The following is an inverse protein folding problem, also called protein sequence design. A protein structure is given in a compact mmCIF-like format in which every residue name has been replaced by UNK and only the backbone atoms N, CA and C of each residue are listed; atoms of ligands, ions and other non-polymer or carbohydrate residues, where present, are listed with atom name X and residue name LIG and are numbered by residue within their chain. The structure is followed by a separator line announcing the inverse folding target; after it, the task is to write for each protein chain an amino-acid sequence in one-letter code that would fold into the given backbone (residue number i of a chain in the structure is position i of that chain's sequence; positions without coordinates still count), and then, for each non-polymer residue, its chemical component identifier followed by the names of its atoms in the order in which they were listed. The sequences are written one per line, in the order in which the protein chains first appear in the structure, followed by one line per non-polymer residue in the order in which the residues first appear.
data_IF_554909761270
#
_entry.id   IF_554909761270
#
_cell.length_a   1.000
_cell.length_b   1.000
_cell.length_c   1.000
_cell.angle_alpha   90.00
_cell.angle_beta   90.00
_cell.angle_gamma   90.00
#
_symmetry.space_group_name_H-M   'P 1'
#
loop_
_entity.id
_entity.type
_entity.pdbx_description
1 polymer ?
#
# COMPACT_ATOMS: atom_id res chain seq x y z
N UNK A 1 -41.63 6.22 27.68
CA UNK A 1 -42.98 7.57 27.15
C UNK A 1 -42.23 8.32 26.31
N UNK A 2 -41.70 8.19 25.28
CA UNK A 2 -40.67 9.45 24.13
C UNK A 2 -39.96 10.59 24.40
N UNK A 3 -38.40 10.25 24.68
CA UNK A 3 -37.45 11.28 24.18
C UNK A 3 -36.94 11.13 23.34
N UNK A 4 -37.58 11.03 22.35
CA UNK A 4 -36.63 10.74 20.74
C UNK A 4 -37.22 11.73 19.72
N UNK A 5 -37.89 12.98 20.08
CA UNK A 5 -38.18 13.88 18.75
C UNK A 5 -37.10 15.12 19.32
N UNK A 6 -36.29 15.93 18.87
CA UNK A 6 -36.27 17.28 18.58
C UNK A 6 -34.70 17.44 18.38
N UNK A 7 -34.53 17.11 17.46
CA UNK A 7 -33.00 18.22 16.77
C UNK A 7 -33.80 18.13 15.17
N UNK A 8 -34.27 18.62 14.66
CA UNK A 8 -35.24 18.56 13.52
C UNK A 8 -34.51 20.85 13.31
N UNK A 9 -33.32 20.97 13.11
CA UNK A 9 -32.75 22.36 13.08
C UNK A 9 -33.39 22.84 11.62
N UNK A 10 -34.75 23.11 12.09
CA UNK A 10 -35.34 24.34 10.91
C UNK A 10 -34.44 25.21 10.70
N UNK A 11 -33.78 25.30 9.33
CA UNK A 11 -32.90 25.81 8.44
C UNK A 11 -34.41 26.58 8.05
N UNK A 12 -34.90 27.60 7.84
CA UNK A 12 -36.14 28.57 7.44
C UNK A 12 -35.02 29.25 7.18
N UNK A 13 -34.82 28.66 5.47
CA UNK A 13 -34.22 29.46 4.40
C UNK A 13 -36.08 30.41 3.61
N UNK A 14 -35.85 31.63 3.94
CA UNK A 14 -36.75 31.86 3.21
C UNK A 14 -36.75 32.72 1.71
N UNK A 15 -37.33 31.90 1.14
CA UNK A 15 -37.38 31.81 -0.48
C UNK A 15 -37.90 33.40 -0.75
N UNK A 16 -37.12 34.28 -1.06
CA UNK A 16 -37.57 35.66 -2.17
C UNK A 16 -37.61 35.04 -3.30
N UNK A 17 -38.36 35.48 -4.18
CA UNK A 17 -39.25 35.08 -5.71
C UNK A 17 -38.10 35.51 -6.95
N UNK A 18 -36.63 35.29 -6.69
CA UNK A 18 -36.08 35.77 -8.14
C UNK A 18 -34.58 34.97 -7.79
N UNK A 19 -35.10 33.91 -7.26
CA UNK A 19 -33.57 32.86 -7.45
C UNK A 19 -34.03 32.03 -9.11
N UNK A 20 -31.87 32.65 -9.70
CA UNK A 20 -32.06 31.59 -10.74
C UNK A 20 -32.08 30.32 -11.10
N UNK A 21 -32.72 29.76 -12.09
CA UNK A 21 -32.72 28.38 -12.32
C UNK A 21 -30.95 27.57 -11.83
N UNK A 22 -30.30 28.18 -12.22
CA UNK A 22 -28.66 27.87 -11.67
C UNK A 22 -28.42 28.07 -10.40
N UNK A 23 -29.07 28.54 -9.52
CA UNK A 23 -28.57 28.56 -7.98
C UNK A 23 -29.40 27.24 -7.42
N UNK A 24 -30.43 27.09 -7.95
CA UNK A 24 -31.37 25.62 -7.63
C UNK A 24 -30.30 24.61 -7.99
N UNK A 25 -30.10 24.62 -9.36
CA UNK A 25 -29.15 23.25 -9.86
C UNK A 25 -28.04 23.38 -8.83
N UNK A 26 -27.37 24.09 -8.21
CA UNK A 26 -26.06 24.49 -7.86
C UNK A 26 -26.68 23.75 -5.74
N UNK A 27 -27.59 24.15 -5.29
CA UNK A 27 -28.03 23.96 -4.36
C UNK A 27 -28.67 21.99 -4.16
N UNK A 28 -29.34 21.65 -5.63
CA UNK A 28 -29.54 20.41 -5.52
C UNK A 28 -28.35 19.37 -5.69
N UNK A 29 -27.10 20.13 -6.51
CA UNK A 29 -26.02 19.07 -6.76
C UNK A 29 -25.18 19.01 -5.17
N UNK A 30 -25.46 20.00 -4.26
CA UNK A 30 -25.14 20.36 -2.54
C UNK A 30 -25.64 18.74 -1.98
N UNK A 31 -26.75 19.15 -2.38
CA UNK A 31 -27.44 18.11 -2.13
C UNK A 31 -27.93 16.55 -2.20
N UNK A 32 -27.48 16.54 -3.61
CA UNK A 32 -26.88 14.96 -3.85
C UNK A 32 -26.14 14.54 -2.84
N UNK A 33 -26.80 13.16 -2.71
CA UNK A 33 -25.90 12.86 -1.42
C UNK A 33 -24.74 12.15 -2.22
N UNK A 34 -23.83 12.43 -1.75
CA UNK A 34 -22.23 12.38 -2.14
C UNK A 34 -22.22 10.45 -2.34
N UNK A 35 -21.98 10.16 -4.28
CA UNK A 35 -21.48 8.69 -4.18
C UNK A 35 -21.20 8.01 -3.59
N UNK A 36 -21.26 7.14 -3.12
CA UNK A 36 -19.86 6.04 -2.22
C UNK A 36 -18.85 5.87 -3.03
N UNK A 37 -17.66 6.18 -2.28
CA UNK A 37 -16.58 6.45 -3.60
C UNK A 37 -15.90 5.15 -3.49
N UNK A 38 -15.65 4.85 -5.03
CA UNK A 38 -15.15 3.61 -5.32
C UNK A 38 -13.64 3.20 -4.94
N UNK A 39 -14.16 1.95 -3.91
CA UNK A 39 -12.00 1.43 -3.28
C UNK A 39 -11.72 0.10 -4.21
N UNK A 40 -10.57 0.08 -4.50
CA UNK A 40 -9.85 -0.58 -4.76
C UNK A 40 -8.47 -1.29 -3.87
N UNK A 41 -8.80 -2.21 -3.63
CA UNK A 41 -7.06 -2.87 -2.95
C UNK A 41 -6.51 -3.64 -3.79
N UNK A 42 -4.98 -3.09 -3.69
CA UNK A 42 -4.02 -3.74 -4.71
C UNK A 42 -3.47 -4.71 -3.72
N UNK A 43 -3.61 -5.46 -3.70
CA UNK A 43 -2.84 -6.78 -2.59
C UNK A 43 -1.95 -7.81 -3.49
N UNK A 44 -1.17 -7.75 -2.51
CA UNK A 44 0.05 -9.55 -3.45
C UNK A 44 1.01 -9.54 -2.81
N UNK A 45 2.21 -10.51 -3.02
CA UNK A 45 3.16 -11.07 -1.68
C UNK A 45 4.31 -10.10 -2.21
N UNK A 46 5.52 -9.68 -1.41
CA UNK A 46 6.74 -8.95 -1.79
C UNK A 46 7.20 -8.96 -3.41
N UNK A 47 7.27 -8.27 -3.78
CA UNK A 47 7.78 -8.02 -5.47
C UNK A 47 7.05 -8.50 -6.19
N UNK A 48 5.96 -8.43 -6.27
CA UNK A 48 5.06 -9.27 -6.93
C UNK A 48 4.40 -8.17 -8.10
N UNK A 49 4.94 -7.04 -7.98
CA UNK A 49 4.93 -5.49 -8.67
C UNK A 49 3.61 -4.56 -8.58
N UNK A 50 3.26 -4.76 -7.35
CA UNK A 50 1.94 -4.18 -6.66
C UNK A 50 2.16 -2.22 -7.16
N UNK A 51 3.28 -2.12 -6.65
CA UNK A 51 3.22 -0.90 -6.97
C UNK A 51 3.46 -0.11 -8.34
N UNK A 52 4.13 -1.45 -9.36
CA UNK A 52 4.22 -0.85 -10.94
C UNK A 52 2.80 -0.87 -11.19
N UNK A 53 1.94 -1.44 -11.26
CA UNK A 53 0.54 -1.83 -11.34
C UNK A 53 -0.04 -0.96 -11.02
N UNK A 54 -0.06 -0.36 -9.73
CA UNK A 54 -0.96 0.86 -9.25
C UNK A 54 -0.35 2.29 -10.06
N UNK A 55 1.03 2.26 -10.22
CA UNK A 55 1.15 3.61 -11.33
C UNK A 55 1.01 3.20 -12.58
N UNK A 56 0.84 2.47 -12.95
CA UNK A 56 -0.11 1.98 -14.74
C UNK A 56 -1.33 2.43 -14.17
N UNK A 57 -1.94 1.59 -13.46
CA UNK A 57 -3.35 2.80 -13.14
C UNK A 57 -3.43 3.85 -12.95
N UNK A 58 -2.65 4.45 -12.08
CA UNK A 58 -3.19 5.59 -11.14
C UNK A 58 -2.80 6.98 -13.05
N UNK A 59 -1.73 6.36 -13.72
CA UNK A 59 -1.53 7.33 -14.93
C UNK A 59 -2.98 7.43 -16.02
N UNK A 60 -3.67 6.49 -15.66
CA UNK A 60 -5.19 6.00 -16.80
C UNK A 60 -5.89 7.29 -16.47
N UNK A 61 -6.09 8.27 -14.92
CA UNK A 61 -6.46 8.86 -14.09
C UNK A 61 -6.83 10.25 -15.26
N UNK A 62 -8.45 10.26 -15.11
CA UNK A 62 -9.21 11.46 -15.93
C UNK A 62 -8.91 12.63 -15.67
N UNK A 63 -8.56 13.81 -16.28
CA UNK A 63 -7.81 15.11 -15.76
C UNK A 63 -8.83 15.09 -14.81
N UNK A 64 -10.45 15.15 -15.17
CA UNK A 64 -11.46 15.92 -14.29
C UNK A 64 -11.67 15.06 -12.76
N UNK A 65 -11.13 14.15 -12.79
CA UNK A 65 -11.49 13.18 -11.28
C UNK A 65 -9.80 13.21 -10.53
N UNK A 66 -10.54 13.22 -8.89
CA UNK A 66 -9.44 13.33 -7.87
C UNK A 66 -9.51 12.08 -7.73
N UNK A 67 -8.32 11.44 -7.80
CA UNK A 67 -7.95 10.12 -6.48
C UNK A 67 -7.14 10.25 -5.54
N UNK A 68 -7.66 9.47 -5.00
CA UNK A 68 -6.51 8.83 -3.87
C UNK A 68 -5.74 7.80 -3.49
N UNK A 69 -4.55 7.98 -2.65
CA UNK A 69 -4.20 6.43 -2.79
C UNK A 69 -3.18 6.65 -1.20
N UNK A 70 -3.98 5.15 -0.67
CA UNK A 70 -4.05 5.00 0.80
C UNK A 70 -2.57 3.83 0.99
N UNK A 71 -1.50 4.36 1.15
CA UNK A 71 -0.49 3.28 1.24
C UNK A 71 -0.02 2.63 2.37
N UNK A 72 0.62 1.38 2.75
CA UNK A 72 0.84 0.93 4.06
C UNK A 72 1.78 0.33 3.47
N UNK A 73 3.24 0.22 4.00
CA UNK A 73 3.87 -0.43 3.66
C UNK A 73 4.69 -1.42 5.53
N UNK A 74 5.18 -1.98 5.33
CA UNK A 74 5.65 -2.60 6.38
C UNK A 74 6.70 -2.01 6.66
N UNK A 75 6.81 -1.32 7.63
CA UNK A 75 7.93 -0.52 8.41
C UNK A 75 7.77 0.93 8.51
N UNK A 76 8.26 1.90 9.19
CA UNK A 76 8.02 3.32 9.68
C UNK A 76 8.74 4.12 8.49
N UNK A 77 9.18 3.89 6.99
CA UNK A 77 9.93 4.83 6.76
C UNK A 77 9.33 5.23 5.57
N UNK A 78 8.78 4.51 4.88
CA UNK A 78 7.77 5.58 3.36
C UNK A 78 8.65 5.97 2.42
N UNK A 79 9.06 4.88 2.14
CA UNK A 79 10.36 4.60 0.81
C UNK A 79 9.05 4.58 -0.57
N UNK A 80 8.19 4.21 -0.31
CA UNK A 80 7.23 3.82 -1.70
C UNK A 80 6.03 4.95 -2.15
N UNK A 81 5.92 5.91 -0.99
CA UNK A 81 5.35 7.76 -1.32
C UNK A 81 6.01 8.13 -2.47
N UNK A 82 7.77 7.91 -2.71
CA UNK A 82 8.92 8.77 -2.94
C UNK A 82 8.90 8.31 -4.06
N UNK A 83 8.55 7.14 -4.81
CA UNK A 83 8.43 6.21 -5.92
C UNK A 83 7.14 6.50 -6.47
N UNK A 84 6.17 6.97 -6.31
CA UNK A 84 4.92 8.05 -6.90
C UNK A 84 5.50 9.16 -7.53
N UNK A 85 4.96 9.60 -9.21
CA UNK A 85 5.32 10.76 -9.47
C UNK A 85 4.32 11.94 -8.73
N UNK A 86 4.65 12.95 -7.87
CA UNK A 86 4.13 13.92 -6.83
C UNK A 86 3.02 15.00 -8.01
N UNK A 87 3.48 15.18 -8.96
CA UNK A 87 2.86 15.92 -10.04
C UNK A 87 1.77 15.36 -10.65
N UNK A 88 1.08 14.89 -10.64
CA UNK A 88 0.24 13.83 -11.43
C UNK A 88 -1.31 13.87 -11.14
N UNK A 89 -1.48 14.97 -10.09
CA UNK A 89 -2.99 15.61 -9.57
C UNK A 89 -3.89 14.34 -8.73
N UNK A 90 -3.02 13.47 -7.95
CA UNK A 90 -3.81 12.17 -7.34
C UNK A 90 -3.05 12.75 -5.75
N UNK A 91 -3.79 12.42 -4.74
CA UNK A 91 -3.09 12.13 -3.09
C UNK A 91 -2.96 11.29 -3.06
N UNK A 92 -1.85 11.06 -2.32
CA UNK A 92 -0.79 9.41 -1.73
C UNK A 92 -1.47 10.39 -0.38
N UNK A 93 -1.12 9.23 0.49
CA UNK A 93 -1.36 9.35 1.95
C UNK A 93 0.07 8.31 2.40
N UNK A 94 0.79 8.23 3.26
CA UNK A 94 0.98 6.55 3.40
C UNK A 94 1.19 6.70 4.85
N UNK A 95 0.65 5.38 5.55
CA UNK A 95 0.27 4.67 7.57
C UNK A 95 2.10 4.83 7.57
N UNK A 96 2.50 5.41 8.60
CA UNK A 96 3.82 5.05 9.08
C UNK A 96 3.10 4.72 10.58
N UNK A 97 3.85 3.12 10.64
CA UNK A 97 4.11 2.68 11.76
C UNK A 97 3.14 1.58 11.93
N UNK A 98 3.28 -0.09 11.92
CA UNK A 98 2.58 -0.98 11.56
C UNK A 98 1.71 -1.44 10.81
N UNK A 99 1.55 -2.37 10.52
CA UNK A 99 0.50 -3.44 9.45
C UNK A 99 -0.65 -2.80 9.81
N UNK A 100 -1.57 -2.46 8.63
CA UNK A 100 -2.77 -2.40 8.60
C UNK A 100 -3.46 -3.42 9.31
N UNK A 101 -2.72 -4.56 9.39
CA UNK A 101 -3.67 -5.88 9.48
C UNK A 101 -3.11 -6.18 11.05
N UNK A 102 -1.99 -5.55 11.98
CA UNK A 102 -1.41 -5.78 13.17
C UNK A 102 -2.31 -5.81 14.20
N UNK A 103 -2.12 -4.06 14.64
CA UNK A 103 -2.49 -3.75 15.98
C UNK A 103 -3.06 -3.11 16.36
N UNK A 104 -3.52 -1.91 15.67
CA UNK A 104 -4.54 -0.82 16.24
C UNK A 104 -5.64 -0.17 14.36
N UNK A 105 -6.70 -1.14 14.82
CA UNK A 105 -7.41 -0.31 13.81
C UNK A 105 -7.95 1.10 13.18
N UNK A 106 -7.30 2.20 14.34
CA UNK A 106 -7.63 3.42 15.21
C UNK A 106 -6.67 4.32 13.81
N UNK A 107 -5.61 4.40 13.76
CA UNK A 107 -4.51 4.57 12.79
C UNK A 107 -4.86 4.49 11.91
N UNK A 108 -5.52 3.34 10.69
CA UNK A 108 -5.84 3.48 9.78
C UNK A 108 -7.11 4.66 9.41
N UNK A 109 -8.37 4.37 10.45
CA UNK A 109 -9.24 4.66 10.49
C UNK A 109 -9.45 6.42 10.37
N UNK A 110 -8.08 6.74 11.22
CA UNK A 110 -7.69 8.50 11.05
C UNK A 110 -7.42 8.86 10.00
N UNK A 111 -6.18 8.56 9.10
CA UNK A 111 -5.64 8.37 7.87
C UNK A 111 -6.41 8.47 7.02
N UNK A 112 -7.81 7.43 6.95
CA UNK A 112 -8.29 7.30 5.75
C UNK A 112 -9.27 8.27 5.62
N UNK A 113 -9.85 9.09 7.04
CA UNK A 113 -10.83 10.04 7.33
C UNK A 113 -10.09 11.37 6.99
N UNK A 114 -9.14 11.58 7.41
CA UNK A 114 -8.25 13.15 6.65
C UNK A 114 -8.34 12.60 5.56
N UNK A 115 -7.75 11.81 4.64
CA UNK A 115 -7.27 11.41 3.17
C UNK A 115 -8.48 12.03 2.73
N UNK A 116 -9.98 11.14 3.18
CA UNK A 116 -11.25 11.51 2.54
C UNK A 116 -11.96 12.69 2.52
N UNK A 117 -11.52 13.08 3.70
CA UNK A 117 -12.11 14.89 3.98
C UNK A 117 -11.75 15.84 3.68
N UNK A 118 -10.06 15.54 3.67
CA UNK A 118 -8.81 16.56 2.89
C UNK A 118 -8.91 16.76 1.27
N UNK A 119 -9.16 16.05 0.24
CA UNK A 119 -8.87 15.44 -1.00
C UNK A 119 -10.21 15.33 -1.62
N UNK A 120 -11.28 14.66 -0.89
CA UNK A 120 -13.21 14.40 -1.46
C UNK A 120 -12.55 13.86 -2.50
N UNK A 121 -11.88 12.56 -2.87
CA UNK A 121 -11.68 11.90 -4.19
C UNK A 121 -12.83 10.98 -4.84
N UNK A 122 -12.77 10.85 -6.32
CA UNK A 122 -13.87 10.15 -6.76
C UNK A 122 -13.51 8.67 -6.88
N UNK A 123 -11.92 8.53 -6.55
CA UNK A 123 -11.91 7.02 -6.50
C UNK A 123 -10.66 6.78 -5.29
N UNK A 124 -10.48 5.71 -4.90
CA UNK A 124 -9.58 5.90 -3.69
C UNK A 124 -8.97 4.01 -4.22
N UNK A 125 -7.51 4.05 -3.80
CA UNK A 125 -6.78 3.00 -4.03
C UNK A 125 -5.89 2.52 -2.70
N UNK A 126 -5.78 1.68 -2.46
CA UNK A 126 -5.09 1.17 -1.20
C UNK A 126 -4.20 0.01 -1.62
N UNK A 127 -3.16 0.19 -1.04
CA UNK A 127 -2.14 -0.85 -1.04
C UNK A 127 -1.85 -0.88 0.27
N UNK A 128 -2.07 -2.24 1.00
CA UNK A 128 -1.42 -2.79 1.73
C UNK A 128 -0.11 -3.21 1.18
N UNK A 129 0.82 -2.96 2.82
CA UNK A 129 2.20 -4.06 2.84
C UNK A 129 2.20 -5.41 2.05
N UNK A 130 2.78 -5.89 1.95
CA UNK A 130 3.21 -7.41 0.93
C UNK A 130 2.91 -8.15 1.66
N UNK A 131 3.10 -8.19 3.35
CA UNK A 131 3.20 -9.41 4.20
C UNK A 131 1.76 -9.12 5.39
N UNK A 132 0.83 -7.86 4.26
CA UNK A 132 -0.66 -8.15 4.82
C UNK A 132 -1.49 -8.90 4.88
N UNK A 133 -2.32 -8.93 5.60
CA UNK A 133 -3.58 -9.67 5.30
C UNK A 133 -4.74 -9.03 4.76
N UNK A 134 -5.22 -8.89 3.59
CA UNK A 134 -6.04 -7.55 2.70
C UNK A 134 -7.34 -8.16 2.94
N UNK A 135 -7.80 -9.76 3.66
CA UNK A 135 -9.16 -9.78 4.33
C UNK A 135 -9.31 -9.11 5.27
N UNK A 136 -8.80 -8.60 6.27
CA UNK A 136 -8.87 -7.85 7.61
C UNK A 136 -9.19 -6.62 7.06
N UNK A 137 -8.08 -5.89 6.40
CA UNK A 137 -8.33 -4.83 5.67
C UNK A 137 -9.99 -4.29 5.26
N UNK A 138 -10.09 -5.71 4.08
CA UNK A 138 -11.42 -5.93 3.73
C UNK A 138 -12.93 -5.40 4.79
N UNK A 139 -12.47 -6.03 5.50
CA UNK A 139 -13.48 -6.64 6.87
C UNK A 139 -13.98 -4.65 7.94
N UNK A 140 -12.98 -4.47 7.94
CA UNK A 140 -12.45 -2.89 8.20
C UNK A 140 -13.08 -1.99 7.12
N UNK A 141 -12.74 -2.08 5.86
CA UNK A 141 -13.59 -0.82 4.85
C UNK A 141 -14.86 -1.28 4.78
N UNK A 142 -15.77 -2.45 5.27
CA UNK A 142 -16.83 -2.94 4.76
C UNK A 142 -17.61 -3.07 6.25
N UNK A 143 -17.61 -2.29 7.36
CA UNK A 143 -18.21 -1.97 8.43
C UNK A 143 -19.00 -0.75 8.62
N UNK A 144 -20.21 -1.18 9.31
CA UNK A 144 -21.37 -0.36 8.98
C UNK A 144 -21.45 1.10 8.36
N UNK A 145 -20.15 1.93 9.48
CA UNK A 145 -19.99 3.80 9.29
C UNK A 145 -18.99 3.69 8.32
N UNK A 146 -18.51 2.74 7.19
CA UNK A 146 -18.02 3.52 6.22
C UNK A 146 -18.62 3.11 4.98
N UNK A 147 -19.93 1.95 5.06
CA UNK A 147 -21.14 1.72 4.23
C UNK A 147 -21.11 3.05 2.94
N UNK A 148 -21.66 3.84 3.66
CA UNK A 148 -22.19 4.89 2.90
C UNK A 148 -21.12 6.14 2.39
N UNK A 149 -20.04 6.10 2.89
CA UNK A 149 -19.12 6.79 2.13
C UNK A 149 -17.97 5.94 1.07
N UNK A 150 -18.02 4.33 1.01
CA UNK A 150 -17.15 3.86 0.30
C UNK A 150 -18.05 2.74 -0.11
N UNK A 151 -17.67 2.61 -1.48
CA UNK A 151 -18.24 1.00 -2.67
C UNK A 151 -17.23 0.61 -2.97
N UNK A 152 -16.46 -0.96 -1.60
CA UNK A 152 -15.63 -1.59 -2.54
C UNK A 152 -15.86 -2.21 -4.04
N UNK A 153 -15.31 -2.22 -4.82
CA UNK A 153 -14.98 -2.63 -6.28
C UNK A 153 -14.18 -3.78 -6.14
N UNK A 154 -13.22 -3.64 -6.48
CA UNK A 154 -12.04 -4.68 -6.62
C UNK A 154 -11.21 -5.33 -5.39
N UNK A 155 -10.75 -6.41 -5.35
CA UNK A 155 -9.76 -6.65 -4.31
C UNK A 155 -8.83 -7.83 -4.97
N UNK A 156 -8.03 -6.90 -6.16
CA UNK A 156 -6.68 -6.99 -7.02
C UNK A 156 -5.84 -8.12 -6.29
N UNK A 157 -5.23 -9.05 -6.43
CA UNK A 157 -4.32 -9.93 -5.82
C UNK A 157 -2.97 -9.95 -6.98
N UNK A 158 -1.71 -9.26 -6.98
CA UNK A 158 -0.94 -9.50 -7.56
C UNK A 158 0.35 -10.56 -7.39
N UNK A 159 0.70 -11.08 -8.11
CA UNK A 159 1.14 -12.42 -8.08
C UNK A 159 1.77 -12.56 -9.30
N UNK A 160 3.56 -12.91 -8.45
CA UNK A 160 4.41 -12.79 -9.78
C UNK A 160 5.11 -13.99 -10.59
N UNK A 161 4.45 -14.38 -11.56
CA UNK A 161 4.28 -15.35 -13.10
C UNK A 161 5.45 -15.90 -12.98
N UNK A 162 6.94 -15.14 -12.97
CA UNK A 162 8.28 -15.74 -12.90
C UNK A 162 8.28 -16.65 -11.81
N UNK A 163 7.58 -16.76 -10.70
CA UNK A 163 8.13 -17.88 -9.80
C UNK A 163 6.94 -18.78 -9.10
N UNK A 164 6.29 -18.57 -9.82
CA UNK A 164 4.89 -19.89 -9.51
C UNK A 164 5.42 -21.16 -9.51
N UNK A 165 6.63 -21.76 -9.79
CA UNK A 165 7.41 -22.72 -9.82
C UNK A 165 8.06 -22.69 -8.48
N UNK A 166 8.40 -21.47 -7.72
CA UNK A 166 8.71 -21.56 -6.56
C UNK A 166 7.93 -21.70 -5.43
N UNK A 167 8.51 -23.20 -4.58
CA UNK A 167 6.91 -23.18 -3.80
C UNK A 167 7.47 -22.82 -2.42
N UNK A 168 8.85 -22.26 -2.13
CA UNK A 168 9.30 -21.70 -1.08
C UNK A 168 8.16 -20.57 -0.45
N UNK A 169 7.89 -20.06 -1.62
CA UNK A 169 6.82 -18.56 -2.04
C UNK A 169 5.47 -19.03 -2.16
N UNK A 170 5.05 -20.17 -2.96
CA UNK A 170 3.82 -20.42 -2.91
C UNK A 170 2.95 -21.14 -2.10
N UNK A 171 3.55 -21.80 -1.13
CA UNK A 171 3.27 -22.58 -0.13
C UNK A 171 3.18 -21.84 1.51
N UNK A 172 3.80 -20.58 1.32
CA UNK A 172 3.29 -19.78 2.56
C UNK A 172 1.59 -19.57 2.75
N UNK A 173 1.14 -19.59 4.41
CA UNK A 173 0.11 -19.43 4.51
C UNK A 173 -0.22 -18.28 4.15
N UNK A 174 0.22 -17.11 4.26
CA UNK A 174 -0.16 -15.26 3.98
C UNK A 174 -0.53 -15.63 2.71
N UNK A 175 0.28 -16.07 1.20
CA UNK A 175 -0.20 -16.12 -0.26
C UNK A 175 -1.65 -16.76 -0.28
N UNK A 176 -1.91 -18.04 0.03
CA UNK A 176 -2.87 -18.44 0.49
C UNK A 176 -4.23 -17.48 0.71
N UNK A 177 -3.98 -17.16 2.00
CA UNK A 177 -5.14 -16.02 2.55
C UNK A 177 -5.31 -14.80 1.51
N UNK A 178 -3.88 -14.08 0.88
CA UNK A 178 -4.28 -13.14 -0.23
C UNK A 178 -4.98 -13.85 -1.47
N UNK A 179 -4.70 -15.06 -1.51
CA UNK A 179 -5.55 -15.64 -3.10
C UNK A 179 -7.22 -15.45 -2.70
N UNK A 180 -7.21 -16.59 -1.13
CA UNK A 180 -8.79 -16.96 -1.46
C UNK A 180 -9.67 -15.45 -1.07
N UNK A 181 -9.13 -14.18 -0.77
CA UNK A 181 -10.04 -13.11 -0.57
C UNK A 181 -9.95 -11.77 -1.75
N UNK A 182 -9.35 -12.67 -2.56
CA UNK A 182 -9.42 -12.09 -4.15
C UNK A 182 -10.45 -11.73 -5.24
N UNK A 183 -11.00 -11.37 -5.28
CA UNK A 183 -12.19 -11.21 -6.81
C UNK A 183 -10.85 -11.18 -8.03
N UNK A 184 -10.23 -10.97 -8.39
CA UNK A 184 -9.06 -10.34 -9.50
C UNK A 184 -7.92 -11.04 -8.73
N UNK A 185 -7.22 -11.77 -9.72
CA UNK A 185 -6.15 -12.53 -9.07
C UNK A 185 -5.06 -11.67 -10.68
N UNK A 186 -3.90 -10.74 -10.67
CA UNK A 186 -2.91 -10.36 -11.77
C UNK A 186 -1.99 -11.28 -11.56
N UNK A 187 -1.90 -11.94 -12.60
CA UNK A 187 -0.42 -12.39 -13.02
C UNK A 187 0.59 -11.63 -13.90
N UNK A 188 2.17 -11.12 -12.98
CA UNK A 188 2.78 -10.22 -13.27
C UNK A 188 3.94 -10.80 -14.40
N UNK A 189 4.64 -10.41 -14.81
CA UNK A 189 5.93 -10.97 -15.28
C UNK A 189 5.53 -11.71 -16.25
N UNK A 190 4.45 -11.89 -17.18
CA UNK A 190 4.13 -13.14 -17.95
C UNK A 190 4.80 -13.18 -18.56
N UNK A 191 5.69 -12.33 -19.57
CA UNK A 191 6.55 -12.71 -20.36
C UNK A 191 7.84 -12.88 -19.98
N UNK A 192 8.41 -13.36 -18.51
CA UNK A 192 8.79 -14.21 -18.61
C UNK A 192 9.45 -15.26 -17.33
N UNK A 193 7.66 -16.29 -17.84
CA UNK A 193 7.76 -17.38 -17.25
C UNK A 193 8.02 -18.09 -17.97
N UNK A 194 8.55 -19.24 -17.52
CA UNK A 194 8.99 -20.58 -18.06
C UNK A 194 7.68 -21.88 -18.12
N UNK A 195 8.06 -22.72 -18.92
CA UNK A 195 6.92 -23.44 -19.03
C UNK A 195 6.33 -24.45 -17.47
N UNK A 196 7.35 -23.99 -17.24
CA UNK A 196 6.85 -25.37 -15.27
C UNK A 196 6.63 -24.11 -14.91
N UNK A 197 6.64 -22.17 -14.87
CA UNK A 197 5.66 -21.87 -14.24
C UNK A 197 4.38 -21.63 -14.88
N UNK A 198 4.19 -22.01 -15.84
CA UNK A 198 2.41 -22.43 -16.56
C UNK A 198 1.83 -23.12 -16.73
N UNK A 199 2.70 -24.75 -15.79
CA UNK A 199 1.94 -25.49 -15.26
C UNK A 199 1.85 -25.34 -13.86
N UNK A 200 2.39 -24.51 -13.03
CA UNK A 200 2.19 -24.13 -11.81
C UNK A 200 1.23 -23.40 -11.70
N UNK A 201 0.73 -22.23 -12.91
CA UNK A 201 -0.56 -21.57 -12.82
C UNK A 201 -1.36 -22.13 -13.38
N UNK A 202 -1.34 -23.21 -13.80
CA UNK A 202 -2.61 -23.86 -14.01
C UNK A 202 -3.46 -24.32 -12.67
N UNK A 203 -2.23 -25.42 -11.79
CA UNK A 203 -2.72 -25.92 -10.47
C UNK A 203 -3.17 -24.85 -9.89
N UNK A 204 -2.80 -23.50 -9.79
CA UNK A 204 -3.00 -22.37 -8.39
C UNK A 204 -4.59 -22.19 -9.01
N UNK A 205 -4.92 -21.95 -10.43
CA UNK A 205 -6.34 -21.60 -11.33
C UNK A 205 -7.25 -22.51 -10.70
N UNK A 206 -7.19 -24.00 -10.76
CA UNK A 206 -7.82 -24.93 -10.33
C UNK A 206 -7.65 -24.88 -8.60
N UNK A 207 -6.93 -24.55 -8.03
CA UNK A 207 -7.23 -24.02 -6.90
C UNK A 207 -8.03 -23.45 -6.21
N UNK A 208 -8.06 -22.37 -6.55
CA UNK A 208 -8.42 -20.70 -6.38
C UNK A 208 -9.71 -20.18 -7.08
N UNK A 209 -10.10 -21.46 -7.97
CA UNK A 209 -10.86 -20.71 -8.94
C UNK A 209 -12.39 -20.60 -8.24
N UNK A 210 -12.90 -20.98 -7.06
CA UNK A 210 -13.75 -21.06 -6.36
C UNK A 210 -13.73 -19.58 -5.55
N UNK A 211 -12.55 -19.03 -5.61
CA UNK A 211 -12.49 -17.45 -5.11
C UNK A 211 -12.17 -16.47 -5.67
N UNK A 212 -11.32 -16.64 -6.41
CA UNK A 212 -10.92 -15.27 -7.72
C UNK A 212 -11.54 -15.87 -9.02
N UNK A 213 -12.75 -15.17 -9.57
CA UNK A 213 -13.34 -15.09 -10.45
C UNK A 213 -12.51 -15.02 -11.75
N UNK A 214 -12.02 -13.87 -11.61
CA UNK A 214 -10.97 -13.39 -12.93
C UNK A 214 -9.31 -13.05 -12.69
N UNK A 215 -8.49 -14.18 -13.76
CA UNK A 215 -7.25 -14.02 -13.84
C UNK A 215 -6.67 -13.25 -15.25
N UNK A 216 -5.92 -12.04 -14.81
CA UNK A 216 -4.84 -11.53 -15.98
C UNK A 216 -3.97 -11.56 -15.87
N UNK A 217 -3.24 -11.48 -16.95
CA UNK A 217 -2.08 -11.99 -17.66
C UNK A 217 -1.65 -10.53 -17.90
N UNK A 218 -0.34 -10.33 -17.04
CA UNK A 218 0.18 -8.54 -17.43
C UNK A 218 1.84 -8.56 -17.43
N UNK A 219 1.81 -7.73 -18.28
CA UNK A 219 3.41 -7.08 -18.78
C UNK A 219 3.53 -5.83 -18.07
N UNK A 220 4.85 -5.26 -17.98
CA UNK A 220 5.21 -4.19 -17.44
C UNK A 220 4.36 -3.53 -16.32
N UNK A 221 3.45 -4.10 -15.80
CA UNK A 221 2.72 -3.40 -15.22
C UNK A 221 0.91 -3.25 -15.64
N UNK A 222 0.47 -3.26 -16.91
CA UNK A 222 0.03 -2.66 -17.76
C UNK A 222 -1.26 -3.33 -17.85
N UNK A 223 -2.56 -3.05 -16.95
CA UNK A 223 -3.81 -3.20 -17.22
C UNK A 223 -4.73 -2.02 -17.23
N UNK A 224 -6.06 -2.12 -17.97
CA UNK A 224 -6.76 -1.11 -18.16
C UNK A 224 -7.61 -1.11 -16.96
N UNK A 225 -7.75 0.00 -16.47
CA UNK A 225 -8.85 0.36 -15.24
C UNK A 225 -10.23 -0.07 -15.67
N UNK A 226 -10.89 -0.41 -16.25
CA UNK A 226 -11.80 -0.90 -16.74
C UNK A 226 -12.20 -2.29 -16.27
N UNK A 227 -10.81 -3.51 -16.58
CA UNK A 227 -10.75 -4.24 -16.21
C UNK A 227 -11.21 -5.21 -14.71
N UNK A 228 -10.65 -3.75 -13.68
CA UNK A 228 -10.90 -3.86 -12.33
C UNK A 228 -11.98 -3.13 -11.42
N UNK A 229 -12.59 -2.50 -12.41
CA UNK A 229 -14.37 -1.67 -12.26
C UNK A 229 -15.22 -2.55 -11.85
N UNK A 230 -14.66 -3.56 -11.06
CA UNK A 230 -16.17 -4.71 -10.68
C UNK A 230 -16.48 -4.04 -9.34
N UNK A 231 -17.37 -4.23 -8.89
CA UNK A 231 -18.10 -4.72 -7.75
C UNK A 231 -18.10 -5.68 -7.01
N UNK A 232 -17.19 -5.43 -6.10
CA UNK A 232 -16.54 -7.15 -4.94
C UNK A 232 -17.93 -7.35 -4.26
N UNK A 233 -17.93 -8.75 -5.31
CA UNK A 233 -18.93 -9.84 -4.73
C UNK A 233 -18.72 -10.63 -3.95
N UNK A 234 -17.53 -10.84 -3.16
CA UNK A 234 -17.30 -11.57 -2.27
C UNK A 234 -18.06 -11.07 -0.81
N UNK A 235 -18.43 -12.36 -0.71
CA UNK A 235 -19.28 -11.91 1.09
C UNK A 235 -18.17 -12.43 1.89
N UNK A 236 -17.99 -11.39 2.76
CA UNK A 236 -16.65 -11.71 3.67
C UNK A 236 -17.05 -13.16 4.45
N UNK A 237 -17.10 -14.51 3.68
CA UNK A 237 -16.91 -15.57 4.86
C UNK A 237 -15.86 -15.57 5.37
N UNK A 238 -16.73 -15.61 6.60
CA UNK A 238 -15.80 -15.93 8.19
C UNK A 238 -14.83 -16.94 7.80
N UNK A 239 -13.30 -15.72 7.78
CA UNK A 239 -12.35 -15.81 8.44
C UNK A 239 -12.67 -16.59 9.83
N UNK A 240 -12.60 -17.80 9.78
CA UNK A 240 -12.70 -18.22 10.80
C UNK A 240 -11.94 -17.62 11.89
N UNK A 241 -12.04 -17.25 13.34
CA UNK A 241 -11.48 -16.61 14.36
C UNK A 241 -10.86 -17.26 14.87
N UNK A 242 -9.44 -17.52 13.99
CA UNK A 242 -8.01 -17.77 15.08
C UNK A 242 -7.29 -16.79 15.29
N UNK A 243 -7.94 -15.43 15.21
CA UNK A 243 -6.59 -14.52 16.14
C UNK A 243 -8.18 -14.21 16.98
N UNK A 244 -8.88 -14.66 17.81
CA UNK A 244 -9.92 -13.93 18.82
C UNK A 244 -8.52 -13.88 20.37
N UNK A 245 -7.48 -14.09 20.31
CA UNK A 245 -6.53 -14.09 21.91
C UNK A 245 -5.46 -13.10 21.39
N UNK A 246 -5.66 -11.97 21.18
CA UNK A 246 -4.66 -10.73 21.87
C UNK A 246 -5.39 -9.41 21.58
N UNK A 247 -6.92 -9.06 22.06
CA UNK A 247 -6.72 -7.69 22.71
C UNK A 247 -5.85 -7.85 23.98
N UNK A 248 -4.86 -7.25 23.78
CA UNK A 248 -4.51 -5.86 24.80
C UNK A 248 -4.51 -4.77 24.10
N UNK A 249 -5.26 -3.97 24.74
CA UNK A 249 -4.93 -2.60 24.52
C UNK A 249 -4.11 -1.95 25.01
N UNK A 250 -3.53 -1.58 23.59
CA UNK A 250 -2.38 -0.45 23.59
C UNK A 250 -2.77 1.10 24.05
N UNK A 251 -2.81 2.05 24.36
CA UNK A 251 -2.93 3.48 24.27
C UNK A 251 -2.73 4.39 23.06
N UNK A 252 -3.51 5.32 22.97
CA UNK A 252 -2.73 6.21 21.97
C UNK A 252 -0.82 6.43 21.57
N UNK A 253 -0.66 6.20 20.26
CA UNK A 253 0.46 6.48 19.92
C UNK A 253 0.67 8.18 19.65
N UNK A 254 0.92 8.66 19.99
CA UNK A 254 1.64 10.28 19.82
C UNK A 254 2.06 9.94 18.31
N UNK A 255 2.25 10.47 17.07
CA UNK A 255 2.95 10.71 15.87
C UNK A 255 4.57 11.44 16.27
N UNK A 256 5.52 10.24 17.04
CA UNK A 256 6.61 10.74 17.08
C UNK A 256 7.54 10.96 15.89
N UNK A 257 7.81 12.46 16.29
CA UNK A 257 8.52 13.03 15.32
C UNK A 257 9.71 12.38 15.77
N UNK A 258 10.48 11.13 15.16
CA UNK A 258 11.55 11.09 15.50
C UNK A 258 12.91 11.82 15.21
N UNK A 259 13.93 11.84 16.05
CA UNK A 259 15.18 12.62 15.97
C UNK A 259 16.18 12.08 14.69
N UNK A 260 16.91 12.61 13.93
CA UNK A 260 17.54 11.89 12.91
C UNK A 260 18.91 11.58 13.62
N UNK A 261 19.50 10.74 13.59
CA UNK A 261 19.74 9.58 12.57
C UNK A 261 18.44 8.35 13.42
N UNK A 262 17.85 7.55 13.04
CA UNK A 262 16.76 6.69 13.56
C UNK A 262 16.63 5.48 12.89
N UNK A 263 16.89 4.23 13.88
CA UNK A 263 16.55 3.12 13.62
C UNK A 263 15.28 2.41 14.12
N UNK A 264 14.84 1.33 13.21
CA UNK A 264 13.96 0.69 13.90
C UNK A 264 14.32 -0.57 13.73
N UNK A 265 13.74 -1.93 14.36
CA UNK A 265 13.29 -3.30 14.21
C UNK A 265 12.01 -3.63 14.63
N UNK A 266 11.09 -3.90 13.56
CA UNK A 266 10.16 -4.75 13.86
C UNK A 266 10.13 -6.33 13.30
N UNK A 267 9.39 -7.25 14.08
CA UNK A 267 9.13 -8.27 13.62
C UNK A 267 7.61 -8.81 13.44
N UNK A 268 7.02 -9.44 12.22
CA UNK A 268 5.83 -10.12 12.07
C UNK A 268 5.79 -11.14 10.79
N UNK A 269 5.54 -12.16 11.25
CA UNK A 269 4.93 -13.35 10.75
C UNK A 269 5.89 -14.16 10.52
N UNK A 270 7.07 -14.42 11.26
CA UNK A 270 8.32 -15.22 10.86
C UNK A 270 9.51 -13.85 10.06
N UNK A 271 8.77 -12.81 9.74
CA UNK A 271 9.90 -11.55 9.12
C UNK A 271 10.41 -10.77 10.13
N UNK A 272 11.33 -10.21 9.39
CA UNK A 272 11.73 -9.05 10.16
C UNK A 272 12.21 -7.77 9.39
N UNK A 273 11.98 -6.67 9.91
CA UNK A 273 12.02 -5.52 8.98
C UNK A 273 12.99 -4.90 9.99
N UNK A 274 14.31 -3.92 9.18
CA UNK A 274 15.00 -3.04 9.76
C UNK A 274 15.24 -1.45 8.78
N UNK A 275 14.76 -1.00 9.20
CA UNK A 275 14.82 0.47 8.92
C UNK A 275 15.70 1.95 9.06
N UNK A 276 16.13 2.45 8.51
CA UNK A 276 16.75 3.63 9.17
C UNK A 276 16.61 4.85 8.03
N UNK A 277 16.73 6.41 8.89
CA UNK A 277 16.14 7.12 8.63
C UNK A 277 17.02 8.21 9.13
N UNK A 278 17.85 8.34 8.32
CA UNK A 278 19.36 9.53 8.30
C UNK A 278 19.23 10.99 7.60
N UNK A 279 19.58 11.63 8.01
CA UNK A 279 19.98 12.98 7.86
C UNK A 279 19.72 13.32 6.43
N UNK A 280 19.09 14.61 5.61
CA UNK A 280 18.91 14.62 4.31
C UNK A 280 20.49 15.32 4.04
N UNK A 281 20.95 16.18 4.65
CA UNK A 281 22.28 16.53 4.36
C UNK A 281 23.54 15.57 4.39
N UNK A 282 22.99 14.50 4.84
CA UNK A 282 24.42 13.37 4.25
C UNK A 282 24.32 13.05 3.53
N UNK A 283 25.66 12.75 3.00
CA UNK A 283 25.96 12.15 1.29
C UNK A 283 26.63 11.02 1.58
N UNK A 284 26.29 9.85 0.63
CA UNK A 284 26.75 8.70 0.21
C UNK A 284 27.86 8.29 -0.52
N UNK A 285 28.90 7.71 -0.39
CA UNK A 285 29.58 7.20 -2.15
C UNK A 285 28.49 6.32 -3.03
N UNK A 286 28.10 6.28 -3.84
CA UNK A 286 27.36 6.11 -4.53
C UNK A 286 27.98 4.05 -4.45
N UNK A 287 29.11 4.19 -4.71
CA UNK A 287 29.63 2.54 -5.25
C UNK A 287 29.47 1.88 -3.50
N UNK A 288 30.17 2.28 -2.80
CA UNK A 288 30.48 2.28 -1.15
C UNK A 288 28.86 1.75 -0.87
N UNK A 289 27.82 1.73 -0.97
CA UNK A 289 26.69 2.04 -1.02
C UNK A 289 25.86 1.15 -1.71
N UNK A 290 26.12 0.72 -3.05
CA UNK A 290 25.35 0.13 -3.93
C UNK A 290 26.36 -1.50 -3.37
N UNK A 291 27.75 -1.72 -3.58
CA UNK A 291 28.40 -3.04 -2.98
C UNK A 291 27.65 -3.52 -1.53
N UNK A 292 27.54 -2.41 -0.62
CA UNK A 292 26.70 -2.63 0.54
C UNK A 292 25.32 -3.30 0.91
N UNK A 293 24.59 -2.51 -0.25
CA UNK A 293 23.68 -3.31 -0.68
C UNK A 293 23.27 -4.80 -1.29
N UNK A 294 24.27 -4.74 -2.42
CA UNK A 294 24.05 -6.15 -3.09
C UNK A 294 24.68 -7.41 -2.27
N UNK A 295 25.96 -6.54 -1.35
CA UNK A 295 26.29 -8.38 -0.61
C UNK A 295 25.70 -9.21 0.39
N UNK A 296 24.65 -8.22 0.57
CA UNK A 296 23.59 -8.57 1.61
C UNK A 296 23.41 -10.13 1.45
N UNK A 297 22.96 -10.71 2.19
CA UNK A 297 22.74 -12.51 1.81
C UNK A 297 21.56 -12.67 2.87
N UNK A 298 20.49 -13.49 2.38
CA UNK A 298 19.33 -14.05 2.98
C UNK A 298 18.12 -12.93 3.48
N UNK A 299 18.19 -12.19 2.68
CA UNK A 299 16.93 -10.92 2.53
C UNK A 299 16.20 -11.11 1.29
N UNK A 300 15.09 -10.19 1.72
CA UNK A 300 14.13 -10.58 0.40
C UNK A 300 13.85 -9.39 -0.45
N UNK A 301 13.71 -8.42 0.65
CA UNK A 301 13.69 -6.92 -0.22
C UNK A 301 14.64 -5.50 0.49
N UNK A 302 15.50 -5.35 -0.43
CA UNK A 302 15.93 -3.79 0.15
C UNK A 302 15.18 -2.79 -0.61
N UNK A 303 15.04 -1.35 0.34
CA UNK A 303 14.36 -0.47 -0.39
C UNK A 303 15.19 0.73 0.21
N UNK A 304 15.20 1.84 -0.67
CA UNK A 304 15.98 2.98 -0.28
C UNK A 304 16.19 4.28 -1.05
N UNK A 305 16.25 5.33 -0.64
CA UNK A 305 16.65 6.22 -0.77
C UNK A 305 17.38 7.15 -0.40
N UNK A 306 18.82 7.59 -1.13
CA UNK A 306 19.40 8.02 -0.63
C UNK A 306 20.13 9.63 -1.57
N UNK A 307 20.71 10.42 -0.75
CA UNK A 307 21.41 11.64 -1.16
C UNK A 307 22.80 11.27 -1.45
N UNK A 308 23.20 10.72 -2.79
CA UNK A 308 24.59 10.32 -2.93
C UNK A 308 25.73 10.96 -3.95
N UNK A 309 26.65 10.79 -4.16
CA UNK A 309 27.49 11.64 -4.89
C UNK A 309 27.37 11.49 -5.95
N UNK A 310 26.37 11.22 -6.75
CA UNK A 310 26.09 10.87 -8.02
C UNK A 310 24.74 11.46 -8.32
N UNK A 311 23.95 12.49 -7.14
CA UNK A 311 22.64 12.92 -6.97
C UNK A 311 21.63 11.58 -6.14
N UNK A 312 20.61 12.19 -5.98
CA UNK A 312 19.35 11.03 -5.63
C UNK A 312 19.52 10.10 -6.43
N UNK A 313 19.64 8.64 -5.69
CA UNK A 313 19.22 7.58 -6.26
C UNK A 313 18.12 7.04 -5.18
N UNK A 314 16.99 6.09 -5.79
CA UNK A 314 16.45 4.67 -5.55
C UNK A 314 16.70 3.68 -5.90
N UNK A 315 16.81 2.87 -4.49
CA UNK A 315 17.17 1.29 -4.73
C UNK A 315 15.97 0.48 -4.48
N UNK A 316 15.60 -0.35 -5.61
CA UNK A 316 14.68 -1.65 -5.09
C UNK A 316 15.07 -2.60 -5.64
N UNK A 317 15.57 -3.49 -4.65
CA UNK A 317 16.23 -4.84 -4.34
C UNK A 317 15.24 -5.70 -4.16
N UNK A 318 15.81 -6.84 -5.34
CA UNK A 318 14.54 -8.53 -4.59
C UNK A 318 15.93 -9.29 -5.14
N UNK A 319 15.94 -10.62 -4.31
CA UNK A 319 16.82 -11.62 -4.56
C UNK A 319 17.44 -11.99 -6.11
N UNK A 320 16.56 -11.65 -7.10
CA UNK A 320 16.23 -11.71 -8.70
C UNK A 320 16.81 -10.34 -9.36
N UNK A 321 16.64 -9.14 -8.66
CA UNK A 321 16.66 -8.12 -9.47
C UNK A 321 17.31 -6.66 -8.81
N UNK A 322 18.58 -6.59 -9.04
CA UNK A 322 18.92 -4.92 -8.59
C UNK A 322 18.54 -4.00 -8.85
N UNK A 323 17.19 -3.20 -9.27
CA UNK A 323 16.77 -1.73 -9.67
C UNK A 323 17.19 -0.89 -9.11
N UNK A 324 18.03 -0.35 -9.79
CA UNK A 324 18.04 1.53 -9.04
C UNK A 324 18.12 2.67 -10.49
N UNK A 325 17.52 3.39 -9.88
CA UNK A 325 16.98 4.87 -10.51
C UNK A 325 17.61 6.18 -9.96
N UNK A 326 17.75 6.80 -10.93
CA UNK A 326 18.09 8.33 -10.24
C UNK A 326 16.63 9.09 -10.03
N UNK A 327 16.49 9.30 -8.78
CA UNK A 327 15.42 9.74 -8.00
C UNK A 327 15.30 11.83 -7.73
N UNK A 328 14.17 12.09 -7.77
CA UNK A 328 13.79 13.34 -7.06
C UNK A 328 14.47 13.56 -5.62
N UNK A 329 15.14 14.69 -5.46
CA UNK A 329 15.30 14.87 -3.94
C UNK A 329 14.48 14.48 -2.63
N UNK A 330 15.06 13.92 -2.07
CA UNK A 330 14.46 13.37 -1.14
C UNK A 330 14.63 14.37 0.59
N UNK A 331 13.46 14.04 1.37
CA UNK A 331 13.33 14.83 2.52
C UNK A 331 14.22 14.34 3.54
N UNK A 332 14.83 12.65 3.53
CA UNK A 332 15.95 12.09 4.12
C UNK A 332 16.44 11.42 3.23
N UNK A 333 17.50 10.45 4.09
CA UNK A 333 17.86 9.17 3.44
C UNK A 333 17.72 8.53 4.23
N UNK A 334 17.21 7.44 3.19
CA UNK A 334 16.24 6.03 4.22
C UNK A 334 16.48 4.65 3.09
N UNK A 335 16.52 3.75 4.07
CA UNK A 335 16.49 2.29 3.70
C UNK A 335 15.64 1.03 4.77
N UNK A 336 15.21 0.67 4.29
CA UNK A 336 14.55 -0.79 4.76
C UNK A 336 14.69 -1.66 3.98
N UNK A 337 15.35 -2.57 5.13
CA UNK A 337 15.90 -3.83 4.67
C UNK A 337 14.66 -5.18 5.28
N UNK A 338 14.27 -6.05 4.21
CA UNK A 338 13.28 -7.05 4.91
C UNK A 338 14.09 -8.84 4.84
N UNK A 339 14.07 -9.48 6.24
CA UNK A 339 14.55 -10.82 6.01
C UNK A 339 13.75 -11.92 6.76
N UNK A 340 14.05 -12.74 6.40
CA UNK A 340 13.40 -13.94 6.69
C UNK A 340 13.16 -14.53 8.29
N UNK A 341 14.94 -14.28 8.71
CA UNK A 341 15.45 -14.92 9.72
C UNK A 341 16.01 -13.59 10.64
N UNK A 342 15.70 -13.85 12.20
CA UNK A 342 16.42 -12.49 13.11
C UNK A 342 17.65 -12.51 12.66
N UNK A 343 18.17 -11.12 12.53
CA UNK A 343 19.61 -10.40 11.96
C UNK A 343 20.05 -9.86 13.34
N UNK A 344 22.04 -9.33 13.62
CA UNK A 344 22.03 -8.71 14.46
C UNK A 344 22.42 -7.87 12.90
N UNK A 345 21.79 -6.16 13.67
CA UNK A 345 21.48 -5.61 12.78
C UNK A 345 23.00 -4.35 12.81
N UNK A 346 23.69 -4.21 13.39
CA UNK A 346 25.00 -3.65 14.37
C UNK A 346 26.11 -3.48 13.02
N UNK A 347 26.46 -4.78 12.80
CA UNK A 347 26.99 -5.14 11.62
C UNK A 347 26.69 -3.90 10.34
N UNK A 348 25.57 -4.41 9.76
CA UNK A 348 24.97 -3.55 8.54
C UNK A 348 25.16 -2.13 9.13
N UNK A 349 24.70 -1.55 10.00
CA UNK A 349 24.74 -0.18 10.51
C UNK A 349 25.99 0.63 10.59
N UNK A 350 26.56 -0.48 11.17
CA UNK A 350 28.42 0.10 10.92
C UNK A 350 28.61 0.54 9.37
N UNK A 351 28.41 -0.63 8.48
CA UNK A 351 28.76 -0.51 7.24
C UNK A 351 28.08 0.36 6.74
N UNK A 352 26.58 0.68 6.46
CA UNK A 352 26.01 1.98 6.24
C UNK A 352 26.56 3.08 6.68
N UNK A 353 27.25 3.16 7.87
CA UNK A 353 27.67 4.54 7.89
C UNK A 353 29.29 4.50 7.74
N UNK A 354 29.94 3.61 7.41
CA UNK A 354 31.32 3.64 6.40
C UNK A 354 30.93 4.35 5.25
N UNK A 355 29.72 4.13 4.63
CA UNK A 355 29.86 4.65 3.04
C UNK A 355 29.25 5.62 3.15
N UNK A 356 28.73 6.68 4.32
CA UNK A 356 28.88 8.30 4.79
C UNK A 356 30.43 8.72 3.94
N UNK A 357 30.07 9.63 3.57
CA UNK A 357 31.40 10.69 2.99
C UNK A 357 31.00 12.12 4.47
N UNK A 358 31.88 11.34 4.78
CA UNK A 358 32.46 12.89 5.91
C UNK A 358 33.58 13.67 5.28
N UNK A 359 32.66 15.08 5.04
CA UNK A 359 33.37 16.31 4.65
C UNK A 359 34.02 16.77 5.64
N UNK A 360 35.66 16.90 5.55
CA UNK A 360 36.61 17.46 6.72
C UNK A 360 35.82 19.04 6.67
N UNK A 361 36.21 19.30 7.68
CA UNK A 361 35.75 21.23 7.74
C UNK A 361 36.83 21.23 7.83
#
# INVERSE_FOLDING_TARGET
MNIFARVQCSIIVRFTTSNSIFERESILKVLAAQQPIPVHIISGFLGAGKTTLLKYLLSQKPEQEVWAVLMNEFGQIGVDQQLLPQDQGYAVKELLGGCLCCSSQLPMQIALSRLLSETKPDRLFIEPTGLGHPGQLLEQLTEPHWQSHLKMQSLVTVVDGSRLHDRDWTHQNLYADQLKVANIVVISHADSMTETDHAALAELKSEYQPYAQHWLMIENGQLDIEQIKQNYQGTPRQIQPLLKQQRQVLGEVPAVVHQLPYHYVESAQGYQVAGWKLPKRWQFDFYDLLDLLCEQQDWLRIKGIFNTNQGWKSFNFNPDQFNYQSAEEGIDNRVEVIYQTSRDWLEFETALMQCRIVQEK
#
